data_IF_140439428089
#
_entry.id   IF_140439428089
#
_cell.length_a   1.000
_cell.length_b   1.000
_cell.length_c   1.000
_cell.angle_alpha   90.00
_cell.angle_beta   90.00
_cell.angle_gamma   90.00
#
_symmetry.space_group_name_H-M   'P 1'
#
loop_
_entity.id
_entity.type
_entity.pdbx_description
1 polymer ?
#
# COMPACT_ATOMS: atom_id res chain seq x y z
N UNK A 1 -9.38 -6.04 6.81
CA UNK A 1 -11.24 -5.47 6.68
C UNK A 1 -12.10 -6.02 8.02
N UNK A 2 -11.99 -7.33 8.31
CA UNK A 2 -12.53 -8.09 9.48
C UNK A 2 -12.16 -7.53 10.87
N UNK A 3 -11.04 -7.21 10.74
CA UNK A 3 -11.14 -6.98 12.42
C UNK A 3 -11.67 -5.73 12.94
N UNK A 4 -12.04 -5.17 12.11
CA UNK A 4 -12.64 -3.69 12.44
C UNK A 4 -13.98 -3.80 12.37
N UNK A 5 -14.83 -4.73 11.81
CA UNK A 5 -15.85 -5.43 11.66
C UNK A 5 -16.35 -5.60 13.15
N UNK A 6 -15.13 -6.70 13.62
CA UNK A 6 -14.82 -7.52 14.62
C UNK A 6 -15.19 -6.10 15.76
N UNK A 7 -14.07 -5.45 15.79
CA UNK A 7 -14.18 -4.38 17.17
C UNK A 7 -15.45 -3.92 17.26
N UNK A 8 -15.93 -3.23 16.03
CA UNK A 8 -17.04 -2.08 16.14
C UNK A 8 -18.29 -3.51 16.81
N UNK A 9 -18.67 -4.58 16.30
CA UNK A 9 -19.20 -5.33 16.95
C UNK A 9 -19.55 -5.90 18.34
N UNK A 10 -17.74 -5.71 18.87
CA UNK A 10 -17.68 -5.92 20.08
C UNK A 10 -17.72 -4.80 21.14
N UNK A 11 -17.69 -3.27 20.53
CA UNK A 11 -18.08 -2.40 21.50
C UNK A 11 -19.79 -1.75 21.01
N UNK A 12 -21.11 -2.22 19.87
CA UNK A 12 -22.05 -1.54 19.78
C UNK A 12 -22.74 -1.18 20.65
N UNK A 13 -22.90 -2.09 21.62
CA UNK A 13 -23.68 -2.12 23.03
C UNK A 13 -22.87 -0.98 23.88
N UNK A 14 -21.59 -0.24 23.45
CA UNK A 14 -21.30 0.23 24.35
C UNK A 14 -21.01 1.78 23.51
N UNK A 15 -21.31 1.97 22.89
CA UNK A 15 -21.61 3.20 21.35
C UNK A 15 -23.07 3.64 21.67
N UNK A 16 -22.80 5.15 22.01
CA UNK A 16 -24.39 5.74 21.92
C UNK A 16 -25.32 5.96 20.91
N UNK A 17 -26.25 5.67 20.51
CA UNK A 17 -27.24 5.65 19.27
C UNK A 17 -26.89 7.11 18.47
N UNK A 18 -26.51 8.51 19.57
CA UNK A 18 -26.79 9.42 19.18
C UNK A 18 -25.26 10.22 19.13
N UNK A 19 -24.46 9.17 19.12
CA UNK A 19 -22.92 9.47 19.24
C UNK A 19 -22.25 10.05 17.53
N UNK A 20 -21.45 10.84 17.29
CA UNK A 20 -20.79 11.07 15.76
C UNK A 20 -20.44 9.53 15.23
N UNK A 21 -19.57 8.89 16.48
CA UNK A 21 -19.01 7.41 16.21
C UNK A 21 -20.14 6.76 15.38
N UNK A 22 -21.10 6.61 16.03
CA UNK A 22 -22.08 6.10 15.66
C UNK A 22 -22.99 6.34 14.19
N UNK A 23 -22.53 7.71 13.55
CA UNK A 23 -23.38 8.53 12.66
C UNK A 23 -21.98 7.57 11.50
N UNK A 24 -20.64 7.73 12.06
CA UNK A 24 -19.64 7.79 11.22
C UNK A 24 -19.94 6.06 10.64
N UNK A 25 -19.79 5.11 12.13
CA UNK A 25 -20.44 3.58 11.39
C UNK A 25 -21.30 3.01 10.40
N UNK A 26 -22.42 4.35 10.68
CA UNK A 26 -23.86 4.00 9.95
C UNK A 26 -23.32 4.23 8.27
N UNK A 27 -22.54 5.72 8.09
CA UNK A 27 -22.70 5.79 7.01
C UNK A 27 -21.29 5.25 6.75
N UNK A 28 -20.81 4.28 6.87
CA UNK A 28 -19.37 3.23 6.25
C UNK A 28 -18.20 3.77 6.47
N UNK A 29 -17.73 4.99 7.15
CA UNK A 29 -16.28 5.87 7.18
C UNK A 29 -15.14 5.17 7.75
N UNK A 30 -14.74 4.83 6.92
CA UNK A 30 -12.95 4.20 8.17
C UNK A 30 -12.50 4.09 9.37
N UNK A 31 -11.80 3.47 9.39
CA UNK A 31 -11.43 2.87 10.31
C UNK A 31 -10.89 4.43 11.19
N UNK A 32 -9.72 4.91 10.73
CA UNK A 32 -9.19 6.25 11.22
C UNK A 32 -10.52 7.30 11.52
N UNK A 33 -11.43 7.54 10.84
CA UNK A 33 -12.91 8.58 10.88
C UNK A 33 -13.12 7.89 12.17
N UNK A 34 -13.54 6.58 12.36
CA UNK A 34 -14.57 6.17 13.32
C UNK A 34 -13.35 6.51 14.53
N UNK A 35 -12.45 6.11 14.34
CA UNK A 35 -11.63 6.14 15.52
C UNK A 35 -11.45 7.60 16.05
N UNK A 36 -11.06 8.47 15.63
CA UNK A 36 -11.37 10.00 15.46
C UNK A 36 -12.50 10.20 16.18
N UNK A 37 -13.85 9.96 15.91
CA UNK A 37 -14.63 10.59 16.25
C UNK A 37 -15.22 9.73 17.85
N UNK A 38 -14.50 8.54 18.13
CA UNK A 38 -14.63 7.82 19.22
C UNK A 38 -13.70 8.45 20.42
N UNK A 39 -11.99 8.86 19.93
CA UNK A 39 -11.55 9.94 20.64
C UNK A 39 -12.07 11.24 21.27
N UNK A 40 -12.77 11.62 20.59
CA UNK A 40 -13.09 12.72 20.66
C UNK A 40 -14.58 12.62 21.57
N UNK A 41 -15.29 11.54 21.62
CA UNK A 41 -16.34 11.42 22.47
C UNK A 41 -15.57 10.75 23.60
N UNK A 42 -14.66 10.59 23.65
CA UNK A 42 -14.02 10.17 24.90
C UNK A 42 -13.88 8.54 25.17
N UNK A 43 -14.61 7.91 24.01
CA UNK A 43 -14.45 6.23 23.99
C UNK A 43 -13.23 5.87 23.57
N UNK A 44 -12.01 6.06 24.53
CA UNK A 44 -11.20 5.70 24.62
C UNK A 44 -10.53 4.27 24.16
N UNK A 45 -11.29 3.68 24.95
CA UNK A 45 -11.50 1.96 24.45
C UNK A 45 -11.14 1.82 23.43
N UNK A 46 -12.34 2.28 22.34
CA UNK A 46 -12.70 1.70 21.33
C UNK A 46 -11.96 2.65 20.23
N UNK A 47 -11.48 4.12 20.54
CA UNK A 47 -10.63 4.65 19.45
C UNK A 47 -9.04 3.64 19.82
N UNK A 48 -8.45 3.09 20.79
CA UNK A 48 -7.34 2.61 21.00
C UNK A 48 -7.92 1.10 19.95
N UNK A 49 -8.46 0.26 20.48
CA UNK A 49 -8.75 -0.63 19.35
C UNK A 49 -9.13 -0.77 17.93
N UNK A 50 -9.56 0.33 17.68
CA UNK A 50 -9.53 0.64 15.77
C UNK A 50 -8.22 1.56 15.44
N UNK A 51 -7.50 2.12 16.48
CA UNK A 51 -6.22 2.64 15.99
C UNK A 51 -4.95 1.50 16.08
N UNK A 52 -5.14 0.46 16.90
CA UNK A 52 -4.30 -0.56 16.99
C UNK A 52 -5.12 -1.68 16.03
N UNK A 53 -6.02 -2.09 15.52
CA UNK A 53 -6.53 -2.28 14.12
C UNK A 53 -6.35 -1.75 12.48
N UNK A 54 -5.99 -0.76 12.99
CA UNK A 54 -5.70 -0.10 11.56
C UNK A 54 -4.26 0.08 11.87
N UNK A 55 -3.56 0.45 12.55
CA UNK A 55 -2.08 -0.18 12.37
C UNK A 55 -1.90 -1.71 12.15
N UNK A 56 -2.34 -2.49 12.62
CA UNK A 56 -2.28 -3.91 12.28
C UNK A 56 -2.91 -4.23 11.10
N UNK A 57 -3.78 -3.46 10.32
CA UNK A 57 -4.36 -3.90 9.01
C UNK A 57 -3.44 -3.04 7.98
N UNK A 58 -2.71 -2.52 8.48
CA UNK A 58 -1.44 -1.52 7.77
C UNK A 58 -0.47 -2.57 7.79
N UNK A 59 -0.31 -3.17 8.68
CA UNK A 59 0.70 -4.03 9.39
C UNK A 59 0.57 -5.39 8.19
N UNK A 60 -0.38 -5.51 8.02
CA UNK A 60 -0.70 -6.82 6.70
C UNK A 60 -0.78 -6.43 5.60
N UNK A 61 -0.52 -5.10 5.40
CA UNK A 61 0.08 -4.37 4.11
C UNK A 61 1.69 -4.77 4.06
N UNK A 62 2.34 -5.40 4.96
CA UNK A 62 3.36 -5.95 5.54
C UNK A 62 3.60 -7.32 5.04
N UNK A 63 2.68 -7.83 3.89
CA UNK A 63 2.70 -9.21 3.23
C UNK A 63 4.00 -8.63 2.25
N UNK A 64 5.48 -9.79 2.37
CA UNK A 64 6.59 -9.41 1.07
C UNK A 64 5.47 -8.78 -0.06
N UNK A 65 5.71 -7.22 -0.40
CA UNK A 65 5.12 -7.44 -2.22
C UNK A 65 5.84 -8.06 -2.75
N UNK A 66 5.21 -9.18 -3.45
CA UNK A 66 6.15 -9.86 -4.19
C UNK A 66 6.98 -8.87 -5.44
N UNK A 67 8.39 -9.12 -5.40
CA UNK A 67 9.20 -8.46 -6.08
C UNK A 67 8.77 -7.54 -7.13
N UNK A 68 7.93 -7.98 -7.72
CA UNK A 68 7.03 -7.56 -9.28
C UNK A 68 6.45 -6.32 -8.90
N UNK A 69 5.71 -5.99 -7.26
CA UNK A 69 5.12 -4.84 -7.37
C UNK A 69 6.00 -3.76 -6.82
N UNK A 70 7.20 -3.98 -5.79
CA UNK A 70 8.07 -2.69 -6.09
C UNK A 70 8.79 -2.55 -6.87
N UNK A 71 8.91 -3.45 -7.52
CA UNK A 71 9.29 -2.72 -8.99
C UNK A 71 8.49 -2.29 -9.77
N UNK A 72 7.12 -2.78 -9.92
CA UNK A 72 6.68 -2.45 -11.07
C UNK A 72 6.18 -0.84 -10.97
N UNK A 73 6.25 -0.39 -9.38
CA UNK A 73 6.22 1.22 -8.30
C UNK A 73 7.37 1.69 -9.04
N UNK A 74 8.41 1.18 -9.38
CA UNK A 74 10.06 2.04 -9.44
C UNK A 74 10.17 1.75 -10.97
N UNK A 75 9.42 1.34 -11.48
CA UNK A 75 9.45 1.14 -12.99
C UNK A 75 8.75 2.54 -13.75
N UNK A 76 7.34 2.50 -12.83
CA UNK A 76 6.64 3.94 -12.68
C UNK A 76 7.04 5.17 -13.01
N UNK A 77 7.53 4.89 -11.30
CA UNK A 77 8.69 6.66 -11.19
C UNK A 77 9.56 6.45 -11.99
N UNK A 78 10.64 5.35 -12.89
CA UNK A 78 11.31 5.69 -14.02
C UNK A 78 10.84 6.55 -15.24
N UNK A 79 9.38 5.61 -15.48
CA UNK A 79 8.59 5.70 -16.62
C UNK A 79 8.45 7.48 -16.71
N UNK A 80 8.23 8.39 -15.26
CA UNK A 80 7.73 9.64 -15.75
C UNK A 80 8.77 10.56 -15.16
N UNK A 81 10.10 9.94 -14.99
CA UNK A 81 11.69 10.70 -15.15
C UNK A 81 12.40 11.04 -16.54
N UNK A 82 11.97 9.52 -17.00
CA UNK A 82 12.50 9.46 -18.90
C UNK A 82 11.44 10.10 -19.79
N UNK A 83 12.34 10.40 -20.79
CA UNK A 83 11.40 10.44 -22.42
C UNK A 83 10.12 9.68 -22.43
N UNK A 84 9.53 9.96 -23.27
CA UNK A 84 8.81 8.68 -23.67
C UNK A 84 9.41 8.25 -24.68
N UNK A 85 10.19 8.63 -25.51
CA UNK A 85 11.14 8.28 -27.09
C UNK A 85 11.92 7.44 -26.35
N UNK A 86 12.35 7.00 -25.45
CA UNK A 86 13.24 6.23 -25.04
C UNK A 86 12.80 4.86 -24.77
N UNK A 87 13.67 3.64 -25.24
CA UNK A 87 13.60 2.37 -25.69
C UNK A 87 13.30 1.71 -24.26
N UNK A 88 13.55 2.49 -23.11
CA UNK A 88 13.32 1.76 -21.69
C UNK A 88 11.89 1.86 -21.91
N UNK A 89 11.45 3.72 -21.88
CA UNK A 89 10.00 3.96 -21.27
C UNK A 89 8.72 3.12 -22.06
N UNK A 90 9.56 2.86 -23.61
CA UNK A 90 8.76 1.53 -24.39
C UNK A 90 8.58 0.37 -23.63
N UNK A 91 9.50 -0.11 -23.30
CA UNK A 91 9.70 -1.43 -22.84
C UNK A 91 8.84 -1.40 -21.07
N UNK A 92 8.71 -0.48 -20.75
CA UNK A 92 8.19 -0.07 -19.27
C UNK A 92 6.42 -0.26 -19.92
N UNK A 93 6.38 0.32 -20.52
CA UNK A 93 4.86 1.03 -21.36
C UNK A 93 4.15 -0.73 -21.88
N UNK A 94 5.12 -1.07 -22.74
CA UNK A 94 4.65 -2.71 -22.71
C UNK A 94 4.99 -3.59 -21.95
N UNK A 95 5.15 -3.64 -20.49
CA UNK A 95 5.41 -4.66 -19.37
C UNK A 95 6.31 -5.72 -20.06
N UNK A 96 7.13 -5.47 -21.12
CA UNK A 96 8.53 -5.98 -20.88
C UNK A 96 9.16 -7.14 -19.49
N UNK A 97 9.93 -7.90 -20.33
CA UNK A 97 10.91 -8.63 -19.09
C UNK A 97 11.47 -7.57 -18.43
N UNK A 98 12.17 -8.03 -17.04
CA UNK A 98 12.73 -7.25 -16.62
C UNK A 98 14.63 -6.87 -16.90
N UNK A 99 15.11 -8.09 -17.67
CA UNK A 99 16.10 -8.04 -18.42
C UNK A 99 15.83 -7.37 -19.80
N UNK A 100 15.06 -7.11 -20.61
CA UNK A 100 14.85 -6.23 -21.78
C UNK A 100 14.61 -5.31 -21.08
N UNK A 101 14.03 -4.87 -19.78
CA UNK A 101 13.78 -3.54 -19.72
C UNK A 101 15.49 -2.93 -19.01
N UNK A 102 15.76 -3.60 -18.40
CA UNK A 102 17.58 -3.59 -18.09
C UNK A 102 18.49 -3.32 -18.65
N UNK A 103 18.34 -4.63 -19.98
CA UNK A 103 19.59 -4.18 -21.08
C UNK A 103 19.00 -3.00 -21.75
N UNK A 104 17.65 -2.12 -21.94
CA UNK A 104 17.41 -1.29 -22.64
C UNK A 104 18.14 0.23 -21.92
N UNK A 105 17.94 0.22 -20.49
CA UNK A 105 17.93 1.03 -19.16
C UNK A 105 19.95 0.71 -19.27
N UNK A 106 20.45 0.24 -19.45
CA UNK A 106 21.85 -0.10 -19.18
C UNK A 106 22.54 0.76 -20.51
N UNK A 107 21.95 0.14 -21.78
CA UNK A 107 22.28 1.09 -23.00
C UNK A 107 21.79 2.62 -23.29
N UNK A 108 20.56 3.14 -22.43
CA UNK A 108 20.33 4.28 -22.74
C UNK A 108 21.01 5.20 -21.48
N UNK A 109 21.96 4.72 -20.58
CA UNK A 109 22.78 5.19 -19.76
C UNK A 109 21.82 5.15 -18.00
N UNK A 110 20.47 4.99 -18.30
CA UNK A 110 19.89 4.80 -16.79
C UNK A 110 20.40 3.25 -15.80
N UNK A 111 21.74 3.72 -15.97
CA UNK A 111 22.63 2.59 -14.66
C UNK A 111 21.98 1.68 -13.64
N UNK A 112 21.83 2.91 -12.46
CA UNK A 112 20.76 2.79 -11.35
C UNK A 112 19.55 2.59 -11.24
N UNK A 113 18.66 2.50 -12.49
CA UNK A 113 17.77 1.18 -13.11
C UNK A 113 18.58 0.13 -13.39
N UNK A 114 18.70 -0.23 -14.44
CA UNK A 114 19.70 -1.45 -14.80
C UNK A 114 20.12 -2.19 -13.38
N UNK A 115 20.52 -1.42 -12.65
CA UNK A 115 21.60 -2.69 -11.80
C UNK A 115 20.67 -2.43 -10.66
N UNK A 116 19.20 -1.96 -10.18
CA UNK A 116 18.23 -2.43 -9.89
C UNK A 116 17.57 -3.27 -9.94
N UNK A 117 17.00 -3.40 -11.50
CA UNK A 117 16.32 -4.39 -11.76
C UNK A 117 17.27 -6.16 -12.17
N UNK A 118 18.59 -5.89 -12.22
CA UNK A 118 19.15 -7.11 -12.39
C UNK A 118 19.61 -7.70 -10.92
N UNK A 119 19.79 -6.89 -9.46
CA UNK A 119 19.82 -7.52 -8.66
C UNK A 119 18.65 -7.90 -8.41
N UNK A 120 16.87 -7.33 -8.36
CA UNK A 120 15.73 -7.59 -8.50
C UNK A 120 15.70 -9.28 -8.90
N UNK A 121 16.08 -9.53 -10.46
CA UNK A 121 16.05 -10.55 -11.26
C UNK A 121 16.96 -11.67 -10.37
N UNK A 122 18.49 -11.29 -9.98
CA UNK A 122 19.08 -12.41 -9.43
C UNK A 122 18.81 -12.58 -7.99
N UNK A 123 17.99 -12.15 -7.49
CA UNK A 123 17.32 -12.30 -6.07
C UNK A 123 16.29 -12.83 -6.13
N UNK A 124 15.67 -12.80 -7.17
CA UNK A 124 14.31 -13.82 -7.47
C UNK A 124 14.93 -15.53 -7.84
N UNK A 125 15.77 -15.79 -7.86
CA UNK A 125 16.00 -16.64 -8.77
C UNK A 125 16.85 -17.78 -7.44
N UNK A 126 16.83 -17.33 -6.06
CA UNK A 126 17.91 -18.03 -4.88
C UNK A 126 16.67 -18.08 -3.64
N UNK A 127 15.58 -18.75 -4.64
CA UNK A 127 14.91 -19.80 -3.58
C UNK A 127 15.07 -21.62 -3.60
#
# INVERSE_FOLDING_TARGET
>A
MELFKQILASFEGSIPNDSKTFAAIARGAGPEEVSACAASEGLHALAGALFEACEEGLAQDDAPRPLSDVVDSRLREFREQIPPDCRTAQLIDAKASLEEISEAAESEGLHSLAALLAEVEQGRGAD
#
